data_IF_710127990246
#
_entry.id   IF_710127990246
#
_cell.length_a   1.000
_cell.length_b   1.000
_cell.length_c   1.000
_cell.angle_alpha   90.00
_cell.angle_beta   90.00
_cell.angle_gamma   90.00
#
_symmetry.space_group_name_H-M   'P 1'
#
loop_
_entity.id
_entity.type
_entity.pdbx_description
1 polymer ?
#
# COMPACT_ATOMS: atom_id res chain seq x y z
N UNK A 1 -27.06 10.45 -1.52
CA UNK A 1 -26.42 10.91 -2.58
C UNK A 1 -25.39 9.58 -2.29
N UNK A 2 -25.20 8.54 -2.54
CA UNK A 2 -24.20 7.33 -2.57
C UNK A 2 -22.80 7.71 -3.33
N UNK A 3 -22.02 7.62 -1.99
CA UNK A 3 -20.53 7.94 -1.94
C UNK A 3 -20.41 6.19 -2.92
N UNK A 4 -19.95 6.12 -4.00
CA UNK A 4 -19.95 4.71 -4.72
C UNK A 4 -18.01 4.90 -4.34
N UNK A 5 -17.79 3.61 -3.19
CA UNK A 5 -16.42 3.29 -2.45
C UNK A 5 -16.18 2.64 -3.77
N UNK A 6 -14.75 3.61 -4.46
CA UNK A 6 -14.09 3.15 -5.47
C UNK A 6 -13.36 2.05 -4.57
N UNK A 7 -13.90 0.71 -5.12
CA UNK A 7 -13.92 -0.79 -4.88
C UNK A 7 -13.03 -1.39 -6.08
N UNK A 8 -11.79 -1.42 -5.78
CA UNK A 8 -10.67 -1.88 -6.92
C UNK A 8 -11.60 -3.64 -6.72
N UNK A 9 -11.47 -3.72 -8.19
CA UNK A 9 -11.60 -5.66 -7.87
C UNK A 9 -9.96 -6.40 -7.52
N UNK A 10 -10.09 -7.90 -6.89
CA UNK A 10 -9.08 -8.56 -6.64
C UNK A 10 -7.88 -8.44 -7.62
N UNK A 11 -7.93 -8.57 -8.76
CA UNK A 11 -6.97 -8.38 -9.71
C UNK A 11 -5.89 -7.02 -9.63
N UNK A 12 -7.10 -6.25 -9.76
CA UNK A 12 -6.36 -4.80 -9.94
C UNK A 12 -5.50 -4.26 -8.87
N UNK A 13 -6.08 -5.11 -7.31
CA UNK A 13 -4.82 -4.82 -6.16
C UNK A 13 -3.99 -5.63 -6.22
N UNK A 14 -4.16 -6.63 -6.85
CA UNK A 14 -3.22 -7.90 -6.76
C UNK A 14 -1.76 -7.58 -7.81
N UNK A 15 -1.74 -6.93 -8.96
CA UNK A 15 -1.59 -6.53 -9.89
C UNK A 15 -0.74 -5.15 -9.46
N UNK A 16 -1.29 -4.28 -8.34
CA UNK A 16 -0.67 -3.27 -8.26
C UNK A 16 -0.06 -3.46 -7.19
N UNK A 17 -0.17 -4.48 -5.91
CA UNK A 17 1.01 -4.71 -4.81
C UNK A 17 2.17 -5.93 -5.62
N UNK A 18 1.74 -6.17 -6.82
CA UNK A 18 3.03 -6.99 -7.17
C UNK A 18 3.73 -6.23 -7.61
N UNK A 19 3.72 -5.09 -7.89
CA UNK A 19 4.72 -3.94 -8.73
C UNK A 19 5.45 -3.49 -7.41
N UNK A 20 5.10 -3.58 -6.41
CA UNK A 20 5.73 -3.12 -5.34
C UNK A 20 7.59 -3.25 -5.47
N UNK A 21 8.40 -2.17 -4.87
CA UNK A 21 9.51 -2.99 -4.93
C UNK A 21 9.58 -3.94 -3.46
N UNK A 22 10.25 -4.73 -3.38
CA UNK A 22 10.46 -5.84 -2.49
C UNK A 22 8.90 -6.53 -1.87
N UNK A 23 8.03 -6.84 -3.12
CA UNK A 23 6.48 -7.83 -2.90
C UNK A 23 7.36 -8.95 -3.89
N UNK A 24 7.27 -9.89 -3.32
CA UNK A 24 7.06 -11.12 -4.15
C UNK A 24 6.09 -12.02 -4.64
N UNK A 25 5.28 -12.14 -3.82
CA UNK A 25 3.59 -12.49 -4.33
C UNK A 25 2.34 -11.63 -3.52
N UNK A 26 1.65 -11.85 -4.00
CA UNK A 26 0.20 -11.62 -3.76
C UNK A 26 -0.86 -12.63 -3.69
N UNK A 27 -2.10 -12.34 -3.05
CA UNK A 27 -3.00 -13.44 -2.72
C UNK A 27 -3.59 -12.26 -1.97
N UNK A 28 -4.97 -12.16 -3.28
CA UNK A 28 -6.43 -10.96 -2.66
C UNK A 28 -7.85 -12.22 -3.04
N UNK A 29 -8.38 -12.41 -1.86
CA UNK A 29 -9.41 -12.71 -2.13
C UNK A 29 -10.49 -11.66 -1.31
N UNK A 30 -10.95 -10.92 -2.20
CA UNK A 30 -12.20 -9.94 -1.99
C UNK A 30 -13.72 -10.12 -2.51
N UNK A 31 -14.66 -10.26 -2.36
CA UNK A 31 -16.14 -10.70 -2.82
C UNK A 31 -16.08 -11.88 -4.02
N UNK A 32 -15.76 -12.84 -3.30
CA UNK A 32 -15.83 -13.69 -4.09
C UNK A 32 -14.79 -13.82 -5.22
N UNK A 33 -14.11 -12.86 -5.41
CA UNK A 33 -13.16 -12.91 -6.58
C UNK A 33 -11.76 -13.37 -5.77
N UNK A 34 -10.86 -14.19 -6.38
CA UNK A 34 -9.40 -14.34 -6.16
C UNK A 34 -8.37 -14.06 -7.17
N UNK A 35 -7.44 -13.00 -6.71
CA UNK A 35 -6.22 -13.14 -7.95
C UNK A 35 -4.89 -12.72 -6.97
N UNK A 36 -3.91 -12.88 -7.76
CA UNK A 36 -2.68 -12.33 -7.24
C UNK A 36 -1.84 -14.09 -7.73
N UNK A 37 -0.59 -13.77 -8.00
CA UNK A 37 0.53 -14.85 -8.11
C UNK A 37 0.93 -16.02 -7.21
N UNK A 38 0.42 -15.72 -5.68
CA UNK A 38 0.42 -16.75 -4.87
C UNK A 38 0.02 -18.18 -5.06
N UNK A 39 0.82 -18.59 -6.09
CA UNK A 39 -0.12 -20.24 -6.65
C UNK A 39 -0.34 -21.02 -5.47
N UNK A 40 -1.72 -21.90 -5.53
CA UNK A 40 -1.77 -23.29 -5.07
C UNK A 40 -1.61 -23.37 -3.12
N UNK A 41 -0.13 -22.91 -2.79
CA UNK A 41 0.46 -22.93 -1.76
C UNK A 41 -0.63 -22.09 -0.83
N UNK A 42 -0.80 -21.41 -1.39
CA UNK A 42 -1.84 -20.59 -0.36
C UNK A 42 -3.17 -21.19 -0.24
N UNK A 43 -3.92 -21.65 -0.92
CA UNK A 43 -4.92 -22.36 -0.91
C UNK A 43 -5.12 -23.88 -0.58
N UNK A 44 -4.32 -24.61 -0.31
CA UNK A 44 -3.12 -25.42 0.60
C UNK A 44 -3.50 -25.14 2.05
N UNK A 45 -2.95 -23.60 2.42
CA UNK A 45 -2.95 -23.14 3.57
C UNK A 45 -3.84 -22.75 4.28
N UNK A 46 -4.86 -22.50 3.45
CA UNK A 46 -6.41 -21.59 3.78
C UNK A 46 -6.67 -22.31 5.03
N UNK A 47 -7.11 -23.48 5.46
CA UNK A 47 -7.40 -23.50 6.86
C UNK A 47 -6.61 -23.24 8.23
N UNK A 48 -5.54 -23.61 7.72
CA UNK A 48 -4.46 -22.36 9.31
C UNK A 48 -4.37 -21.04 8.97
N UNK A 49 -5.13 -20.64 7.97
CA UNK A 49 -4.84 -19.14 7.93
C UNK A 49 -6.32 -18.47 8.44
N UNK A 50 -7.56 -19.67 7.98
CA UNK A 50 -8.62 -19.36 9.27
C UNK A 50 -8.71 -19.19 10.58
N UNK A 51 -7.43 -20.41 11.13
CA UNK A 51 -7.28 -20.67 12.31
C UNK A 51 -6.36 -19.37 13.05
N UNK A 52 -5.83 -18.66 12.40
CA UNK A 52 -4.60 -18.13 12.81
C UNK A 52 -5.46 -16.70 12.69
N UNK A 53 -6.37 -16.28 11.76
CA UNK A 53 -7.41 -15.14 11.78
C UNK A 53 -8.57 -15.32 12.76
N UNK A 54 -9.06 -16.34 13.39
CA UNK A 54 -9.95 -16.40 14.18
C UNK A 54 -9.51 -16.69 15.76
N UNK A 55 -8.00 -17.13 16.09
CA UNK A 55 -7.25 -17.05 17.36
C UNK A 55 -6.71 -15.58 17.33
N UNK A 56 -5.94 -14.86 16.41
CA UNK A 56 -6.15 -13.54 16.63
C UNK A 56 -7.51 -12.38 16.64
N UNK A 57 -8.52 -13.28 16.49
CA UNK A 57 -10.02 -12.11 16.92
C UNK A 57 -10.31 -13.07 18.05
N UNK A 58 -9.78 -13.57 18.67
CA UNK A 58 -10.57 -14.33 20.29
C UNK A 58 -9.70 -13.98 21.08
N UNK A 59 -7.63 -13.33 21.05
CA UNK A 59 -7.33 -12.67 21.30
C UNK A 59 -7.59 -11.45 21.60
N UNK A 60 -7.56 -10.49 20.68
CA UNK A 60 -8.12 -9.17 20.52
C UNK A 60 -9.46 -8.99 21.20
N UNK A 61 -10.65 -9.84 21.17
CA UNK A 61 -11.93 -9.44 22.09
C UNK A 61 -11.63 -10.21 23.90
N UNK A 62 -10.58 -10.72 24.41
CA UNK A 62 -9.97 -10.78 25.14
C UNK A 62 -9.08 -9.64 26.05
N UNK A 63 -8.86 -9.19 25.25
CA UNK A 63 -8.02 -7.72 25.40
C UNK A 63 -8.64 -6.90 25.52
N UNK A 64 -9.91 -7.18 25.12
CA UNK A 64 -11.11 -5.38 24.69
C UNK A 64 -10.92 -4.60 23.62
N UNK A 65 -10.60 -5.15 22.51
CA UNK A 65 -10.00 -4.63 21.15
C UNK A 65 -11.29 -4.97 20.39
N UNK A 66 -11.44 -4.06 19.36
CA UNK A 66 -12.70 -4.08 18.68
C UNK A 66 -12.79 -5.22 17.32
N UNK A 67 -11.74 -5.72 17.10
CA UNK A 67 -11.06 -6.74 16.18
C UNK A 67 -9.78 -6.54 15.70
N UNK A 68 -9.49 -7.28 14.32
CA UNK A 68 -8.34 -7.38 13.94
C UNK A 68 -8.25 -7.32 12.42
N UNK A 69 -7.38 -5.81 12.47
CA UNK A 69 -7.28 -5.21 10.93
C UNK A 69 -6.75 -6.14 10.13
N UNK A 70 -5.19 -6.94 10.76
CA UNK A 70 -4.20 -6.77 10.03
C UNK A 70 -3.04 -8.31 10.90
N UNK A 71 -2.73 -9.28 10.27
CA UNK A 71 -1.56 -9.79 11.06
C UNK A 71 -0.40 -9.56 10.48
N UNK A 72 1.16 -9.82 10.72
CA UNK A 72 2.15 -9.95 10.24
C UNK A 72 3.20 -10.55 10.69
N UNK A 73 3.47 -11.48 10.03
CA UNK A 73 4.18 -12.63 10.44
C UNK A 73 6.11 -12.34 9.87
N UNK A 74 6.99 -12.04 11.13
CA UNK A 74 7.96 -11.61 10.73
C UNK A 74 8.82 -13.11 10.62
N UNK A 75 9.58 -12.95 9.56
CA UNK A 75 10.07 -14.66 9.14
C UNK A 75 11.66 -14.44 9.52
N UNK A 76 13.02 -15.60 9.96
CA UNK A 76 14.22 -15.41 9.95
C UNK A 76 14.83 -15.09 8.31
N UNK A 77 14.27 -15.45 7.74
CA UNK A 77 14.65 -14.91 6.60
C UNK A 77 14.71 -13.46 5.85
N UNK A 78 14.06 -12.88 7.08
CA UNK A 78 13.90 -11.31 6.38
C UNK A 78 13.14 -10.65 5.95
N UNK A 79 12.05 -11.90 5.28
CA UNK A 79 10.74 -11.64 4.95
C UNK A 79 9.70 -11.32 5.54
N UNK A 80 8.25 -10.62 5.70
CA UNK A 80 7.09 -10.68 6.05
C UNK A 80 6.33 -11.37 5.82
N UNK A 81 4.91 -11.77 6.18
CA UNK A 81 3.93 -12.56 5.69
C UNK A 81 3.13 -11.47 6.72
N UNK A 82 2.03 -10.19 5.55
CA UNK A 82 1.02 -9.71 6.12
C UNK A 82 0.19 -10.17 5.74
N UNK A 83 -1.14 -10.10 6.40
CA UNK A 83 -2.44 -10.27 6.13
C UNK A 83 -3.09 -9.47 6.65
N UNK A 84 -4.28 -8.88 5.45
CA UNK A 84 -4.84 -7.57 5.82
C UNK A 84 -6.62 -8.40 5.77
N UNK A 85 -7.20 -7.71 6.46
CA UNK A 85 -8.76 -8.15 6.57
C UNK A 85 -9.68 -7.77 6.33
N UNK A 86 -10.82 -7.48 5.85
CA UNK A 86 -11.63 -6.87 4.90
C UNK A 86 -12.93 -7.29 4.81
N UNK A 87 -14.24 -6.94 5.20
CA UNK A 87 -15.53 -7.21 5.52
C UNK A 87 -15.52 -8.83 4.05
N UNK A 88 -15.70 -9.50 4.64
CA UNK A 88 -15.29 -10.67 4.11
C UNK A 88 -14.55 -11.18 2.75
N UNK A 89 -13.65 -10.46 3.08
CA UNK A 89 -11.97 -10.55 2.77
C UNK A 89 -10.88 -10.95 3.24
N UNK A 90 -9.71 -11.12 2.11
CA UNK A 90 -8.50 -11.28 2.87
C UNK A 90 -7.58 -10.85 1.76
N UNK A 91 -6.20 -9.96 2.02
CA UNK A 91 -4.86 -9.48 1.17
C UNK A 91 -4.19 -10.30 2.20
N UNK A 92 -3.60 -11.67 1.08
CA UNK A 92 -1.70 -11.62 1.63
C UNK A 92 -1.05 -10.97 0.75
N UNK A 93 0.47 -10.33 1.27
CA UNK A 93 1.43 -10.25 0.68
C UNK A 93 2.65 -11.06 1.32
N UNK A 94 3.28 -11.78 0.90
CA UNK A 94 4.67 -11.93 1.22
C UNK A 94 5.79 -10.24 0.39
N UNK A 95 6.49 -9.93 1.32
CA UNK A 95 7.75 -8.96 1.35
C UNK A 95 8.65 -9.10 2.28
N UNK A 96 9.50 -8.08 1.58
CA UNK A 96 10.83 -7.65 2.61
C UNK A 96 10.35 -6.71 3.28
N UNK A 97 11.06 -6.98 4.91
CA UNK A 97 10.90 -6.24 5.63
C UNK A 97 10.83 -4.73 5.68
N UNK A 98 11.94 -4.06 4.80
CA UNK A 98 11.92 -2.75 4.50
C UNK A 98 10.65 -2.03 3.77
N UNK A 99 9.77 -3.01 3.52
CA UNK A 99 9.21 -2.53 2.26
C UNK A 99 7.46 -2.85 3.42
N UNK A 100 7.09 -3.18 4.77
CA UNK A 100 6.12 -3.47 5.22
C UNK A 100 5.12 -2.38 5.65
N UNK A 101 5.90 -1.07 5.88
CA UNK A 101 5.21 0.06 6.30
C UNK A 101 4.39 0.81 5.06
N UNK A 102 4.92 1.04 3.97
CA UNK A 102 4.48 0.96 2.80
C UNK A 102 3.52 -0.08 2.07
N UNK A 103 3.58 -1.53 2.35
CA UNK A 103 2.67 -2.30 1.85
C UNK A 103 1.42 -2.22 3.10
N UNK A 104 1.60 -2.08 4.12
CA UNK A 104 0.46 -1.94 4.56
C UNK A 104 -0.08 -0.47 4.64
N UNK A 105 0.57 0.45 4.35
CA UNK A 105 -0.55 1.85 3.18
C UNK A 105 -1.04 1.66 2.41
N UNK A 106 -0.07 1.05 1.26
CA UNK A 106 -0.93 0.84 0.16
C UNK A 106 -2.47 0.31 0.45
N UNK A 107 -2.19 -0.84 0.99
CA UNK A 107 -3.38 -1.88 1.64
C UNK A 107 -4.74 -1.16 2.02
N UNK A 108 -4.24 -0.52 3.19
CA UNK A 108 -5.22 0.07 4.10
C UNK A 108 -5.78 1.70 3.28
N UNK A 109 -5.08 2.46 1.88
CA UNK A 109 -5.37 3.24 0.96
C UNK A 109 -5.91 2.78 0.16
N UNK A 110 -6.00 1.48 -0.31
CA UNK A 110 -7.23 1.30 -1.68
C UNK A 110 -8.41 0.56 -1.08
N UNK A 111 -8.04 0.13 0.61
CA UNK A 111 -9.66 -0.57 0.82
C UNK A 111 -10.35 0.78 1.36
N UNK A 112 -9.87 1.63 1.81
CA UNK A 112 -10.37 3.33 2.26
C UNK A 112 -11.47 3.51 1.14
N UNK A 113 -12.61 4.23 1.30
CA UNK A 113 -12.77 4.89 0.39
C UNK A 113 -12.46 6.35 0.23
N UNK A 114 -11.39 6.98 0.79
CA UNK A 114 -10.68 8.05 1.06
C UNK A 114 -10.55 8.02 -0.44
N UNK A 115 -11.12 9.32 -1.48
CA UNK A 115 -10.27 9.36 -2.76
C UNK A 115 -9.23 10.00 -2.44
N UNK A 116 -8.34 10.03 -3.47
CA UNK A 116 -6.90 10.70 -4.19
C UNK A 116 -6.63 10.92 -5.12
N UNK A 117 -6.98 12.07 -5.57
CA UNK A 117 -6.80 12.55 -7.03
C UNK A 117 -5.92 13.63 -7.57
N UNK A 118 -5.08 13.82 -8.29
CA UNK A 118 -4.28 14.83 -8.92
C UNK A 118 -5.73 15.98 -8.93
N UNK A 119 -5.35 17.10 -8.17
CA UNK A 119 -5.55 18.36 -8.30
C UNK A 119 -6.12 19.07 -9.57
N UNK A 120 -4.71 18.50 -10.44
CA UNK A 120 -5.17 19.84 -11.61
C UNK A 120 -5.91 18.30 -13.12
N UNK A 121 -5.69 17.26 -13.10
CA UNK A 121 -6.17 16.38 -13.83
C UNK A 121 -7.43 15.60 -13.47
N UNK A 122 -7.53 15.37 -12.34
CA UNK A 122 -8.72 14.13 -11.42
C UNK A 122 -8.06 12.74 -11.77
N UNK A 123 -6.72 12.24 -11.94
CA UNK A 123 -6.49 11.46 -12.01
C UNK A 123 -6.12 10.28 -10.66
N UNK A 124 -6.74 9.13 -10.26
CA UNK A 124 -6.86 8.11 -9.44
C UNK A 124 -5.28 8.06 -9.06
N UNK A 125 -4.86 8.88 -7.61
CA UNK A 125 -3.92 8.30 -7.61
C UNK A 125 -3.16 6.81 -6.46
N UNK A 126 -4.29 6.62 -6.03
CA UNK A 126 -4.12 5.36 -4.97
C UNK A 126 -3.45 4.38 -5.98
N UNK A 127 -3.96 4.20 -6.90
CA UNK A 127 -3.28 3.42 -7.66
C UNK A 127 -2.02 3.40 -8.81
N UNK A 128 -1.43 4.81 -8.98
CA UNK A 128 -0.30 5.06 -9.71
C UNK A 128 0.91 5.02 -8.76
N UNK A 129 1.74 5.16 -9.57
CA UNK A 129 3.53 4.28 -8.68
C UNK A 129 4.01 5.93 -8.81
N UNK A 130 5.42 6.09 -7.74
CA UNK A 130 6.30 6.64 -8.28
C UNK A 130 7.61 5.70 -8.37
N UNK A 131 8.46 5.79 -9.09
CA UNK A 131 9.56 5.58 -8.66
C UNK A 131 10.64 6.40 -7.94
N UNK A 132 11.66 5.93 -6.53
CA UNK A 132 12.45 6.64 -6.31
C UNK A 132 13.40 7.00 -7.06
N UNK A 133 13.67 8.30 -6.61
CA UNK A 133 14.97 8.72 -7.69
C UNK A 133 16.57 8.60 -7.67
N UNK A 134 16.64 8.39 -5.93
CA UNK A 134 17.47 7.88 -5.62
C UNK A 134 17.81 6.56 -5.37
N UNK A 135 17.41 5.82 -4.86
CA UNK A 135 17.18 4.27 -5.31
C UNK A 135 16.42 3.28 -5.93
N UNK A 136 15.64 3.77 -7.29
CA UNK A 136 14.75 3.11 -8.21
C UNK A 136 14.12 2.64 -7.70
N UNK A 137 13.78 2.55 -6.52
CA UNK A 137 12.58 1.83 -6.00
C UNK A 137 11.12 1.81 -6.01
N UNK A 138 10.40 1.09 -6.88
CA UNK A 138 9.21 1.16 -7.51
C UNK A 138 8.08 1.17 -5.80
N UNK A 139 7.51 2.59 -5.48
CA UNK A 139 6.58 2.71 -4.54
C UNK A 139 4.77 3.19 -4.62
N UNK A 140 4.18 3.07 -3.77
CA UNK A 140 2.82 3.23 -4.14
C UNK A 140 3.23 5.86 -4.24
N UNK A 141 2.17 5.66 -5.25
CA UNK A 141 2.21 7.16 -5.45
C UNK A 141 1.74 8.15 -3.96
N UNK A 142 1.01 7.17 -2.77
CA UNK A 142 1.16 8.21 -1.61
C UNK A 142 2.47 8.02 -0.71
N UNK A 143 3.46 7.36 -1.31
CA UNK A 143 4.82 7.42 0.04
C UNK A 143 5.57 9.02 0.24
N UNK A 144 5.41 9.43 1.33
CA UNK A 144 6.24 10.95 1.47
C UNK A 144 7.33 10.29 1.89
N UNK A 145 8.17 9.19 2.24
CA UNK A 145 9.37 8.86 2.50
C UNK A 145 9.73 7.60 1.60
N UNK A 146 11.41 7.13 0.99
CA UNK A 146 11.36 5.93 0.59
C UNK A 146 11.86 5.43 1.71
N UNK A 147 11.16 3.95 1.87
CA UNK A 147 11.40 3.29 3.33
C UNK A 147 12.79 2.71 2.84
N UNK A 148 13.35 2.12 1.51
CA UNK A 148 14.41 2.05 1.03
C UNK A 148 16.10 2.96 1.37
N UNK A 149 15.95 3.68 0.87
CA UNK A 149 17.21 5.09 1.24
C UNK A 149 17.00 6.27 1.67
N UNK A 150 15.49 6.62 2.19
CA UNK A 150 15.04 7.54 2.96
C UNK A 150 14.73 9.13 2.44
N UNK A 151 15.00 9.18 1.37
CA UNK A 151 14.44 10.40 0.72
C UNK A 151 13.37 10.68 0.24
N UNK A 152 13.18 12.17 0.60
CA UNK A 152 11.90 12.83 1.02
C UNK A 152 11.55 12.49 -0.69
N UNK A 153 9.95 12.40 -0.54
CA UNK A 153 8.93 11.99 -2.07
C UNK A 153 7.96 12.58 -1.73
N UNK A 154 7.35 13.66 -0.87
CA UNK A 154 6.64 14.36 -0.27
C UNK A 154 6.04 15.14 -1.84
N UNK A 155 6.97 15.88 -2.62
CA UNK A 155 6.52 16.29 -3.50
C UNK A 155 6.85 15.35 -5.04
N UNK A 156 5.75 15.42 -5.73
CA UNK A 156 5.73 14.11 -6.77
C UNK A 156 5.54 15.06 -8.11
N UNK A 157 5.60 14.73 -9.32
CA UNK A 157 5.11 15.03 -10.72
C UNK A 157 3.83 13.90 -10.77
N UNK A 158 2.77 14.39 -11.10
CA UNK A 158 1.57 13.55 -11.77
C UNK A 158 1.75 12.47 -12.71
N UNK A 159 1.19 11.53 -12.81
CA UNK A 159 1.96 10.59 -14.43
C UNK A 159 0.92 10.67 -15.35
N UNK A 160 -0.08 11.22 -15.37
CA UNK A 160 -0.76 11.87 -16.27
C UNK A 160 -0.70 13.14 -16.75
N UNK A 161 -0.80 14.76 -15.84
CA UNK A 161 -0.37 15.95 -16.16
C UNK A 161 1.05 15.81 -15.97
N UNK A 162 1.86 15.43 -15.97
CA UNK A 162 3.54 16.11 -15.05
C UNK A 162 3.31 17.43 -13.83
N UNK A 163 2.21 17.87 -13.79
CA UNK A 163 2.05 18.48 -12.36
C UNK A 163 2.46 18.30 -11.10
N UNK A 164 3.47 19.24 -10.62
CA UNK A 164 3.80 18.43 -9.02
C UNK A 164 2.75 18.74 -7.97
N UNK A 165 2.54 17.60 -7.66
CA UNK A 165 1.81 17.39 -6.46
C UNK A 165 2.00 16.55 -5.27
N UNK A 166 1.37 16.77 -4.01
CA UNK A 166 2.06 16.11 -3.01
C UNK A 166 1.21 14.98 -2.74
N UNK A 167 1.36 14.11 -2.20
CA UNK A 167 1.41 12.28 -2.08
C UNK A 167 -0.17 12.07 -1.93
N UNK A 168 -0.57 13.30 -1.46
CA UNK A 168 -2.52 13.09 -0.94
C UNK A 168 -3.55 13.74 -2.54
N UNK A 169 -2.42 14.49 -3.15
CA UNK A 169 -3.01 14.85 -4.59
C UNK A 169 -3.20 16.11 -4.39
N UNK A 170 -2.96 16.88 -3.87
CA UNK A 170 -2.94 18.23 -3.81
C UNK A 170 -2.18 19.07 -4.48
N UNK A 171 -2.55 20.32 -4.55
CA UNK A 171 -1.29 21.49 -5.44
C UNK A 171 -0.36 21.71 -3.90
N UNK A 172 0.69 21.82 -4.90
CA UNK A 172 1.91 22.06 -4.56
C UNK A 172 1.88 23.75 -4.85
N UNK A 173 2.07 24.72 -3.65
CA UNK A 173 1.86 26.33 -3.76
C UNK A 173 3.17 26.47 -4.84
N UNK A 174 2.98 27.60 -5.24
CA UNK A 174 4.22 28.20 -5.94
C UNK A 174 5.54 28.85 -5.15
N UNK A 175 5.13 29.14 -3.77
CA UNK A 175 6.16 29.67 -2.73
C UNK A 175 7.19 28.18 -2.44
N UNK A 176 6.78 27.14 -2.85
CA UNK A 176 7.72 26.10 -2.40
C UNK A 176 8.14 25.63 -4.05
N UNK A 177 8.26 26.04 -5.11
CA UNK A 177 9.00 25.86 -6.04
C UNK A 177 10.68 26.21 -6.10
N UNK A 178 10.77 27.26 -5.14
CA UNK A 178 11.65 27.95 -4.73
C UNK A 178 12.58 27.56 -3.34
N UNK A 179 11.50 27.00 -2.50
CA UNK A 179 12.37 26.28 -1.31
C UNK A 179 13.27 24.70 -1.41
N UNK A 180 12.45 23.77 -2.17
CA UNK A 180 12.57 22.44 -2.03
C UNK A 180 13.95 22.45 -2.77
N UNK A 181 14.42 23.28 -4.00
CA UNK A 181 15.51 23.73 -4.63
C UNK A 181 16.49 23.98 -3.98
N UNK A 182 16.36 24.42 -2.69
CA UNK A 182 17.51 25.25 -1.49
C UNK A 182 17.61 23.57 -0.85
N UNK A 183 16.54 23.39 0.21
CA UNK A 183 17.08 21.95 1.00
C UNK A 183 17.51 20.84 0.12
N UNK A 184 17.93 21.06 -1.12
CA UNK A 184 18.52 19.72 -1.54
C UNK A 184 20.27 20.15 -1.22
N UNK A 185 20.37 21.37 -1.09
CA UNK A 185 22.21 22.07 -0.54
C UNK A 185 22.81 21.50 0.62
N UNK A 186 22.04 21.48 1.40
CA UNK A 186 22.64 20.80 2.64
C UNK A 186 22.86 19.24 2.56
N UNK A 187 24.27 19.65 2.21
CA UNK A 187 25.21 18.54 2.45
C UNK A 187 25.86 18.47 3.51
N UNK A 188 25.45 17.69 4.69
CA UNK A 188 27.03 17.69 5.55
C UNK A 188 26.87 16.38 5.55
#
# INVERSE_FOLDING_TARGET
MGEDALNYSSNVIAEFLAKLTGVEWTFVSLREEVAGNASQKLLALRPKLVELINNAKSISGEMGGKGVKSISLWMEDGKVLRIALDEGGVIVVKHEFKADSEVARAISTLLSPKVIKCSNCGLDLKLAYNRCTSCLSILPFITDMCPFCGLDLAVKKCPSCNVSVYSDGSRVPLLFKKSYARFRRIEV
#
